data_IF_202930657244
#
_entry.id   IF_202930657244
#
_cell.length_a   1.000
_cell.length_b   1.000
_cell.length_c   1.000
_cell.angle_alpha   90.00
_cell.angle_beta   90.00
_cell.angle_gamma   90.00
#
_symmetry.space_group_name_H-M   'P 1'
#
loop_
_entity.id
_entity.type
_entity.pdbx_description
1 polymer ?
#
# COMPACT_ATOMS: atom_id res chain seq x y z
N UNK A 1 12.54 -4.14 22.34
CA UNK A 1 12.65 -2.79 21.50
C UNK A 1 13.18 -3.57 20.01
N UNK A 2 12.15 -3.59 18.75
CA UNK A 2 13.01 -4.01 17.71
C UNK A 2 12.38 -2.64 16.54
N UNK A 3 14.03 -1.78 16.63
CA UNK A 3 13.48 -0.81 15.54
C UNK A 3 13.39 -1.16 14.21
N UNK A 4 12.70 -1.09 13.23
CA UNK A 4 12.20 -1.27 11.76
C UNK A 4 13.07 0.24 11.67
N UNK A 5 14.03 0.78 11.54
CA UNK A 5 14.29 1.84 11.05
C UNK A 5 14.67 2.36 9.73
N UNK A 6 13.75 1.95 9.26
CA UNK A 6 13.70 2.48 7.61
C UNK A 6 12.99 4.25 7.56
N UNK A 7 14.05 4.91 6.95
CA UNK A 7 14.55 6.05 7.03
C UNK A 7 13.04 6.03 5.98
N UNK A 8 12.14 6.78 6.05
CA UNK A 8 11.38 7.10 4.89
C UNK A 8 12.07 7.07 3.61
N UNK A 9 12.03 6.95 2.70
CA UNK A 9 12.42 7.13 1.17
C UNK A 9 11.94 7.94 0.79
N UNK A 10 12.57 9.37 0.60
CA UNK A 10 11.98 10.11 -0.31
C UNK A 10 11.41 9.23 -1.47
N UNK A 11 9.91 9.46 -1.66
CA UNK A 11 9.48 8.19 -2.43
C UNK A 11 9.60 8.07 -4.12
N UNK A 12 11.18 7.42 -4.24
CA UNK A 12 11.53 7.20 -5.56
C UNK A 12 11.04 6.66 -6.35
N UNK A 13 9.78 6.18 -6.54
CA UNK A 13 9.01 5.01 -7.52
C UNK A 13 7.33 5.60 -7.08
N UNK A 14 6.72 5.06 -8.08
CA UNK A 14 5.61 5.52 -8.34
C UNK A 14 4.74 4.05 -7.12
N UNK A 15 5.71 3.09 -7.37
CA UNK A 15 5.23 1.96 -6.23
C UNK A 15 5.52 2.72 -5.42
N UNK A 16 6.73 2.93 -4.16
CA UNK A 16 6.54 3.02 -3.04
C UNK A 16 5.62 4.17 -2.85
N UNK A 17 4.90 5.14 -3.79
CA UNK A 17 3.67 5.94 -3.14
C UNK A 17 2.92 4.94 -3.21
N UNK A 18 2.08 4.73 -3.74
CA UNK A 18 0.99 3.32 -4.06
C UNK A 18 0.93 2.98 -2.53
N UNK A 19 2.24 2.34 -2.09
CA UNK A 19 2.37 1.54 -1.02
C UNK A 19 2.05 2.48 0.06
N UNK A 20 2.39 3.63 0.41
CA UNK A 20 2.34 4.46 1.24
C UNK A 20 0.90 4.96 0.85
N UNK A 21 0.17 5.45 0.24
CA UNK A 21 -1.21 6.05 0.67
C UNK A 21 -1.91 4.75 0.70
N UNK A 22 -1.81 3.46 0.39
CA UNK A 22 -2.62 2.20 1.09
C UNK A 22 -2.56 1.97 1.71
N UNK A 23 -1.58 2.09 2.63
CA UNK A 23 -0.93 1.96 3.75
C UNK A 23 -1.92 3.33 4.64
N UNK A 24 -1.47 4.52 4.49
CA UNK A 24 -2.48 5.15 5.07
C UNK A 24 -3.71 5.22 4.71
N UNK A 25 -4.64 5.03 3.98
CA UNK A 25 -5.76 4.18 3.72
C UNK A 25 -6.50 3.41 4.52
N UNK A 26 -5.52 2.45 5.07
CA UNK A 26 -5.52 1.47 5.75
C UNK A 26 -6.50 0.01 4.82
N UNK A 27 -5.83 0.50 3.41
CA UNK A 27 -6.07 -0.85 2.71
C UNK A 27 -5.26 -2.15 2.37
N UNK A 28 -3.80 -1.58 2.89
CA UNK A 28 -2.97 -2.77 3.32
C UNK A 28 -2.66 -2.77 4.57
N UNK A 29 -2.26 -3.96 5.26
CA UNK A 29 -1.52 -3.75 6.74
C UNK A 29 -0.17 -4.85 6.97
N UNK A 30 0.66 -4.74 7.60
CA UNK A 30 1.89 -5.46 8.00
C UNK A 30 1.24 -6.67 8.45
N UNK A 31 1.73 -7.81 8.34
CA UNK A 31 2.01 -9.07 9.12
C UNK A 31 2.37 -8.62 10.07
N UNK A 32 2.08 -8.60 11.29
CA UNK A 32 3.12 -8.09 13.15
C UNK A 32 4.08 -9.22 13.05
N UNK A 33 4.13 -10.37 12.49
CA UNK A 33 4.65 -11.58 13.14
C UNK A 33 5.72 -12.12 11.99
N UNK A 34 5.57 -11.55 10.45
CA UNK A 34 6.65 -11.93 9.24
C UNK A 34 6.59 -10.80 9.07
N UNK A 35 6.32 -9.25 9.00
CA UNK A 35 6.26 -8.47 8.20
C UNK A 35 5.73 -8.38 6.58
N UNK A 36 5.06 -9.52 6.07
CA UNK A 36 4.55 -9.26 4.86
C UNK A 36 3.40 -8.52 4.57
N UNK A 37 3.50 -7.36 4.15
CA UNK A 37 2.25 -6.43 3.45
C UNK A 37 1.03 -7.80 2.98
N UNK A 38 -0.43 -7.38 3.24
CA UNK A 38 -1.27 -7.82 2.79
C UNK A 38 -2.73 -7.12 2.85
N UNK A 39 -3.32 -7.61 1.35
CA UNK A 39 -4.32 -6.52 1.35
C UNK A 39 -5.49 -6.45 2.42
N UNK A 40 -6.02 -5.66 2.81
CA UNK A 40 -7.06 -6.34 3.56
C UNK A 40 -8.31 -6.51 3.06
N UNK A 41 -8.42 -5.97 1.90
CA UNK A 41 -9.67 -6.27 0.84
C UNK A 41 -10.60 -5.46 1.35
N UNK A 42 -10.57 -4.82 1.58
CA UNK A 42 -11.79 -3.74 2.46
C UNK A 42 -12.13 -2.28 1.25
N UNK A 43 -13.47 -2.71 0.86
CA UNK A 43 -13.87 -1.97 -0.67
C UNK A 43 -13.62 -0.61 0.02
N UNK A 44 -13.67 -0.17 1.41
CA UNK A 44 -14.09 1.63 1.92
C UNK A 44 -12.64 2.24 1.77
N UNK A 45 -11.34 0.96 2.33
CA UNK A 45 -9.89 1.22 2.63
C UNK A 45 -9.89 1.72 0.91
N UNK A 46 -9.92 0.83 0.39
CA UNK A 46 -9.87 1.17 -1.38
C UNK A 46 -9.91 2.55 -1.81
N UNK A 47 -11.59 2.63 -1.41
CA UNK A 47 -12.18 3.78 -1.66
C UNK A 47 -11.14 5.13 -1.46
N UNK A 48 -11.21 5.05 0.09
CA UNK A 48 -10.21 6.49 0.33
C UNK A 48 -8.73 6.06 -0.33
N UNK A 49 -8.43 5.09 0.06
CA UNK A 49 -7.01 5.16 -1.20
C UNK A 49 -6.88 5.97 -2.44
N UNK A 50 -8.44 5.91 -3.23
CA UNK A 50 -8.42 6.37 -4.68
C UNK A 50 -8.39 7.94 -4.05
N UNK A 51 -9.28 7.84 -3.44
CA UNK A 51 -9.89 9.65 -2.59
C UNK A 51 -8.26 10.47 -2.49
N UNK A 52 -7.70 10.12 -1.91
CA UNK A 52 -5.64 10.37 -1.62
C UNK A 52 -5.42 10.41 -2.27
N UNK A 53 -5.06 9.75 -3.66
CA UNK A 53 -4.41 9.28 -4.52
C UNK A 53 -4.72 10.39 -5.92
N UNK A 54 -5.74 10.58 -6.18
CA UNK A 54 -6.63 11.85 -6.11
C UNK A 54 -5.98 13.66 -5.45
N UNK A 55 -6.54 13.44 -4.14
CA UNK A 55 -5.78 14.98 -3.92
C UNK A 55 -3.96 14.99 -4.11
N UNK A 56 -3.28 13.76 -3.76
CA UNK A 56 -1.97 13.85 -3.22
C UNK A 56 -1.20 13.23 -4.50
N UNK A 57 -1.77 13.97 -6.01
CA UNK A 57 -0.82 13.58 -7.04
C UNK A 57 0.56 13.41 -6.91
N UNK A 58 1.49 12.34 -7.38
CA UNK A 58 2.81 12.76 -7.70
C UNK A 58 3.03 13.65 -8.88
N UNK A 59 3.81 14.53 -8.82
CA UNK A 59 4.79 15.53 -9.87
C UNK A 59 4.92 14.50 -10.97
N UNK A 60 4.12 15.13 -12.12
CA UNK A 60 4.24 14.81 -13.53
C UNK A 60 3.56 13.51 -13.80
N UNK A 61 2.62 13.00 -12.88
CA UNK A 61 2.11 11.68 -12.61
C UNK A 61 0.48 12.13 -13.29
N UNK A 62 0.01 11.31 -14.20
CA UNK A 62 -1.26 11.81 -14.11
C UNK A 62 -2.17 10.98 -13.07
N UNK A 63 -3.96 11.21 -12.93
CA UNK A 63 -4.63 10.49 -12.42
C UNK A 63 -4.61 9.14 -12.91
N UNK A 64 -4.63 8.66 -13.98
CA UNK A 64 -5.18 7.06 -14.62
C UNK A 64 -3.40 6.23 -13.75
N UNK A 65 -2.63 6.87 -14.25
CA UNK A 65 -1.15 6.32 -13.61
C UNK A 65 -0.88 6.11 -12.35
N UNK A 66 -1.36 7.04 -11.49
CA UNK A 66 -1.68 7.22 -9.78
C UNK A 66 -2.53 5.48 -9.91
N UNK A 67 -3.71 5.83 -9.83
CA UNK A 67 -4.74 4.41 -9.90
C UNK A 67 -4.36 3.69 -10.19
N UNK A 68 -3.44 3.64 -11.28
CA UNK A 68 -2.66 2.22 -11.80
C UNK A 68 -1.66 1.46 -11.00
N UNK A 69 -0.91 2.54 -10.20
CA UNK A 69 0.23 1.96 -9.69
C UNK A 69 -0.71 1.41 -8.37
N UNK A 70 -1.67 1.84 -7.38
CA UNK A 70 -2.26 1.56 -6.83
C UNK A 70 -2.92 0.06 -6.91
N UNK A 71 -3.47 -0.10 -8.10
CA UNK A 71 -3.99 -1.32 -8.84
C UNK A 71 -2.85 -2.49 -8.60
N UNK A 72 -1.88 -2.20 -9.20
CA UNK A 72 -0.53 -2.99 -9.38
C UNK A 72 0.01 -3.26 -7.67
N UNK A 73 -0.03 -2.49 -7.01
CA UNK A 73 0.48 -2.69 -5.54
C UNK A 73 -0.53 -4.01 -4.93
N UNK A 74 -1.72 -3.62 -4.90
CA UNK A 74 -2.98 -4.27 -4.55
C UNK A 74 -2.89 -5.94 -5.32
N UNK A 75 -2.52 -6.13 -6.56
CA UNK A 75 -2.64 -7.06 -7.42
C UNK A 75 -1.50 -8.21 -7.16
N UNK A 76 -0.45 -6.82 -6.62
CA UNK A 76 1.17 -7.95 -6.41
C UNK A 76 1.15 -8.30 -4.89
N UNK A 77 0.27 -8.19 -4.08
CA UNK A 77 0.10 -8.52 -2.54
C UNK A 77 -1.33 -9.41 -2.95
N UNK A 78 -0.80 -11.00 -1.91
CA UNK A 78 -1.74 -11.12 -1.47
C UNK A 78 -2.56 -10.75 -0.29
N UNK A 79 -4.13 -11.35 0.02
CA UNK A 79 -5.17 -11.04 0.90
C UNK A 79 -4.57 -11.75 2.35
N UNK A 80 -4.02 -12.88 2.42
CA UNK A 80 -3.27 -13.33 2.97
C UNK A 80 -1.72 -13.20 3.53
N UNK A 81 -0.75 -13.44 4.74
CA UNK A 81 0.04 -14.04 4.63
C UNK A 81 0.21 -15.65 4.36
N UNK A 82 1.37 -15.84 3.52
CA UNK A 82 1.51 -17.23 3.17
C UNK A 82 2.47 -17.75 4.07
N UNK A 83 3.58 -17.30 4.99
CA UNK A 83 3.72 -17.58 6.22
C UNK A 83 3.22 -17.94 7.39
N UNK A 84 1.70 -17.54 7.50
CA UNK A 84 0.52 -17.06 9.16
C UNK A 84 0.42 -18.80 8.74
N UNK A 85 0.37 -19.62 10.06
CA UNK A 85 -0.53 -20.71 9.99
C UNK A 85 -1.97 -20.39 9.40
N UNK A 86 -2.62 -20.34 8.29
CA UNK A 86 -4.05 -20.52 8.07
C UNK A 86 -4.84 -21.21 9.56
N UNK A 87 -5.72 -20.16 10.27
CA UNK A 87 -5.63 -20.80 11.69
C UNK A 87 -7.31 -21.31 11.26
#
# INVERSE_FOLDING_TARGET
MLMTKQRRPAIRTLRGWAINVLNEAGAIRECEEHGWMQDRTDPHARERAFDIARRDLPEGVSPQAAEAALRDVLDSIGDTCPECPSG
#
